data_IF_424573764952
#
_entry.id   IF_424573764952
#
_cell.length_a   1.000
_cell.length_b   1.000
_cell.length_c   1.000
_cell.angle_alpha   90.00
_cell.angle_beta   90.00
_cell.angle_gamma   90.00
#
_symmetry.space_group_name_H-M   'P 1'
#
loop_
_entity.id
_entity.type
_entity.pdbx_description
1 polymer ?
#
# COMPACT_ATOMS: atom_id res chain seq x y z
N UNK A 1 28.68 22.55 -2.13
CA UNK A 1 27.59 21.62 -3.12
C UNK A 1 26.65 20.91 -1.94
N UNK A 2 25.68 21.24 -2.63
CA UNK A 2 24.54 20.78 -1.65
C UNK A 2 24.95 19.23 -1.16
N UNK A 3 24.68 18.57 -0.23
CA UNK A 3 24.93 17.14 0.03
C UNK A 3 23.60 16.31 -0.39
N UNK A 4 23.98 15.34 -1.19
CA UNK A 4 23.10 14.65 -1.62
C UNK A 4 22.65 14.19 -0.55
N UNK A 5 21.15 14.50 -0.05
CA UNK A 5 20.35 13.44 0.78
C UNK A 5 19.74 12.20 0.14
N UNK A 6 20.71 10.93 0.44
CA UNK A 6 20.50 9.72 0.02
C UNK A 6 18.76 8.95 0.61
N UNK A 7 18.33 8.38 0.06
CA UNK A 7 17.44 7.51 0.23
C UNK A 7 18.19 6.44 0.13
N UNK A 8 18.04 5.08 1.09
CA UNK A 8 18.19 3.95 0.94
C UNK A 8 17.13 2.85 1.45
N UNK A 9 17.11 2.13 0.41
CA UNK A 9 15.82 0.94 0.64
C UNK A 9 16.21 -0.30 1.11
N UNK A 10 16.01 -1.24 2.28
CA UNK A 10 16.72 -1.92 2.28
C UNK A 10 15.54 -3.06 2.25
N UNK A 11 15.42 -4.13 1.38
CA UNK A 11 14.47 -5.23 1.09
C UNK A 11 15.45 -6.55 1.05
N UNK A 12 15.87 -7.02 2.14
CA UNK A 12 16.05 -8.65 2.41
C UNK A 12 15.14 -9.31 2.91
N UNK A 13 15.78 -10.84 3.10
CA UNK A 13 14.74 -12.03 3.36
C UNK A 13 14.19 -11.60 5.11
N UNK A 14 14.94 -10.63 5.88
CA UNK A 14 14.42 -10.53 7.66
C UNK A 14 14.18 -9.30 7.46
N UNK A 15 14.17 -8.35 6.43
CA UNK A 15 14.36 -6.80 7.18
C UNK A 15 13.55 -5.76 5.63
N UNK A 16 12.76 -5.53 5.60
CA UNK A 16 12.42 -4.29 4.67
C UNK A 16 12.35 -3.15 5.67
N UNK A 17 12.87 -2.13 4.64
CA UNK A 17 12.89 -0.95 5.22
C UNK A 17 13.72 0.49 4.76
N UNK A 18 13.33 1.42 5.20
CA UNK A 18 14.03 2.24 4.87
C UNK A 18 15.09 3.21 5.50
N UNK A 19 16.06 3.69 4.94
CA UNK A 19 16.92 5.10 5.41
C UNK A 19 17.23 6.28 4.80
N UNK A 20 16.32 7.35 5.36
CA UNK A 20 16.36 8.86 5.35
C UNK A 20 17.27 9.68 6.27
N UNK A 21 17.87 10.89 6.07
CA UNK A 21 17.46 12.13 6.54
C UNK A 21 16.56 12.34 7.71
N UNK A 22 16.24 12.87 8.52
CA UNK A 22 15.15 13.08 9.35
C UNK A 22 14.75 14.32 8.56
N UNK A 23 15.17 15.28 7.62
CA UNK A 23 14.59 16.37 7.35
C UNK A 23 14.29 15.96 5.53
N UNK A 24 14.52 14.88 5.47
CA UNK A 24 14.32 14.42 4.26
C UNK A 24 12.53 14.15 3.80
N UNK A 25 12.30 13.31 5.00
CA UNK A 25 10.76 12.78 5.04
C UNK A 25 9.99 13.42 5.67
N UNK A 26 9.22 13.94 5.64
CA UNK A 26 7.89 13.96 6.54
C UNK A 26 7.10 12.49 6.53
N UNK A 27 6.17 12.42 8.25
CA UNK A 27 6.29 11.15 8.63
C UNK A 27 4.98 10.69 7.33
N UNK A 28 4.08 11.37 6.97
CA UNK A 28 3.23 10.92 5.88
C UNK A 28 3.67 10.40 4.64
N UNK A 29 5.06 10.97 4.21
CA UNK A 29 5.97 10.57 3.14
C UNK A 29 6.10 9.44 3.56
N UNK A 30 6.85 8.90 4.65
CA UNK A 30 7.21 7.58 5.16
C UNK A 30 6.33 6.73 5.25
N UNK A 31 5.07 6.93 5.78
CA UNK A 31 3.73 6.03 5.33
C UNK A 31 3.72 5.90 3.95
N UNK A 32 3.78 6.81 3.21
CA UNK A 32 3.39 5.99 1.64
C UNK A 32 4.35 5.22 0.88
N UNK A 33 5.86 5.46 1.33
CA UNK A 33 6.76 4.74 0.78
C UNK A 33 6.84 3.52 1.50
N UNK A 34 6.42 3.16 2.62
CA UNK A 34 6.58 2.01 3.65
C UNK A 34 5.31 1.41 2.71
N UNK A 35 4.21 1.33 2.42
CA UNK A 35 3.13 1.15 1.73
C UNK A 35 3.63 0.50 0.32
N UNK A 36 3.66 1.58 -0.73
CA UNK A 36 4.92 1.37 -1.74
C UNK A 36 5.55 0.31 -1.76
N UNK A 37 6.60 0.35 -0.84
CA UNK A 37 7.18 -1.07 -0.63
C UNK A 37 6.83 -2.43 -0.81
N UNK A 38 5.50 -2.10 0.50
CA UNK A 38 4.72 -3.31 0.80
C UNK A 38 4.35 -3.98 -0.33
N UNK A 39 3.40 -3.17 -1.28
CA UNK A 39 2.55 -3.88 -2.33
C UNK A 39 2.75 -3.53 -3.75
N UNK A 40 5.19 -3.51 -3.89
CA UNK A 40 5.04 -3.24 -4.63
C UNK A 40 6.02 -5.53 -4.73
N UNK A 41 5.55 -5.81 -3.27
CA UNK A 41 5.83 -7.49 -3.89
C UNK A 41 5.08 -8.47 -4.93
N UNK A 42 5.59 -8.55 -5.58
CA UNK A 42 5.70 -8.93 -7.22
C UNK A 42 4.45 -10.46 -6.98
N UNK A 43 4.83 -11.01 -5.49
CA UNK A 43 4.16 -12.01 -4.96
C UNK A 43 2.59 -11.27 -5.01
N UNK A 44 2.51 -10.51 -3.57
CA UNK A 44 1.42 -9.42 -3.22
C UNK A 44 0.30 -9.07 -4.47
N UNK A 45 1.19 -8.76 -5.51
CA UNK A 45 0.55 -7.90 -6.30
C UNK A 45 0.03 -9.08 -7.74
N UNK A 46 0.52 -10.17 -7.94
CA UNK A 46 -0.54 -11.48 -8.40
C UNK A 46 -1.86 -11.99 -7.14
N UNK A 47 -1.12 -11.96 -5.87
CA UNK A 47 -2.13 -12.36 -5.18
C UNK A 47 -3.40 -11.14 -5.07
N UNK A 48 -3.37 -10.08 -5.42
CA UNK A 48 -4.14 -9.02 -5.41
C UNK A 48 -5.19 -9.37 -6.71
N UNK A 49 -4.16 -9.31 -7.73
CA UNK A 49 -4.59 -9.14 -8.69
C UNK A 49 -5.85 -10.83 -8.72
N UNK A 50 -5.45 -11.48 -8.40
CA UNK A 50 -6.37 -13.07 -8.20
C UNK A 50 -7.35 -13.17 -7.83
N UNK A 51 -7.75 -12.26 -6.59
CA UNK A 51 -8.27 -11.99 -5.66
C UNK A 51 -9.51 -11.05 -6.31
N UNK A 52 -9.04 -10.04 -6.98
CA UNK A 52 -10.14 -8.91 -7.77
C UNK A 52 -10.20 -9.70 -8.84
N UNK A 53 -10.00 -10.43 -9.74
CA UNK A 53 -10.53 -11.17 -10.50
C UNK A 53 -11.39 -12.46 -10.33
N UNK A 54 -10.85 -12.86 -9.03
CA UNK A 54 -12.27 -14.13 -8.61
C UNK A 54 -13.46 -13.54 -8.14
N UNK A 55 -13.35 -11.96 -7.40
CA UNK A 55 -14.59 -11.71 -7.05
C UNK A 55 -15.66 -10.73 -8.19
N UNK A 56 -14.63 -10.28 -9.13
CA UNK A 56 -15.54 -9.96 -10.35
C UNK A 56 -16.37 -10.89 -10.91
N UNK A 57 -15.85 -12.22 -11.21
CA UNK A 57 -15.87 -13.80 -11.41
C UNK A 57 -17.25 -14.09 -10.46
N UNK A 58 -17.44 -13.63 -9.54
CA UNK A 58 -18.35 -13.80 -8.49
C UNK A 58 -19.58 -12.96 -8.00
N UNK A 59 -19.23 -11.72 -8.77
CA UNK A 59 -19.63 -10.57 -8.52
C UNK A 59 -20.64 -10.17 -6.99
N UNK A 60 -18.73 -10.51 -6.21
CA UNK A 60 -18.82 -10.55 -4.74
C UNK A 60 -18.70 -9.26 -4.38
N UNK A 61 -18.34 -8.30 -5.00
CA UNK A 61 -18.04 -6.65 -4.35
C UNK A 61 -19.12 -6.06 -4.44
N UNK A 62 -19.58 -4.98 -3.08
CA UNK A 62 -20.33 -4.32 -3.36
C UNK A 62 -19.69 -2.51 -3.68
N UNK A 63 -20.57 -2.14 -4.84
CA UNK A 63 -20.47 -0.99 -5.19
C UNK A 63 -20.64 0.24 -3.55
N UNK A 64 -19.69 1.37 -3.74
CA UNK A 64 -19.59 2.50 -2.80
C UNK A 64 -20.97 2.84 -2.43
N UNK A 65 -21.79 3.07 -3.19
CA UNK A 65 -23.22 3.53 -3.23
C UNK A 65 -24.09 2.63 -2.30
N UNK A 66 -24.16 1.12 -2.36
CA UNK A 66 -24.72 0.22 -2.14
C UNK A 66 -24.06 -0.29 -0.38
N UNK A 67 -22.69 0.12 -0.55
CA UNK A 67 -22.02 0.14 1.16
C UNK A 67 -22.46 1.18 1.67
N UNK A 68 -22.84 2.12 1.39
CA UNK A 68 -23.20 3.71 2.26
C UNK A 68 -24.95 3.43 2.59
N UNK A 69 -25.57 2.76 1.63
CA UNK A 69 -27.00 2.88 1.95
C UNK A 69 -27.13 1.11 3.10
N UNK A 70 -26.12 0.44 3.30
CA UNK A 70 -26.35 -0.60 4.44
C UNK A 70 -25.47 0.25 5.88
N UNK A 71 -25.18 0.90 5.64
CA UNK A 71 -24.66 1.92 6.76
C UNK A 71 -25.53 2.47 7.32
N UNK A 72 -25.97 3.24 6.45
CA UNK A 72 -27.44 3.76 7.32
C UNK A 72 -28.17 3.17 7.90
N UNK A 73 -28.81 1.69 7.21
CA UNK A 73 -29.42 1.11 7.56
C UNK A 73 -29.26 0.57 9.35
N UNK A 74 -28.26 0.59 9.67
CA UNK A 74 -27.26 -0.12 10.72
C UNK A 74 -27.21 1.11 11.95
N UNK A 75 -27.55 2.22 11.39
CA UNK A 75 -27.56 3.50 12.74
C UNK A 75 -28.98 3.84 12.68
#
# INVERSE_FOLDING_TARGET
MPQAQTLTIINNQNLRGVIAPSAMISKERLEDIIDLIELSDSQVSRETDDMIKRADRDNSWLGLDEVKGLSDQIN
#
